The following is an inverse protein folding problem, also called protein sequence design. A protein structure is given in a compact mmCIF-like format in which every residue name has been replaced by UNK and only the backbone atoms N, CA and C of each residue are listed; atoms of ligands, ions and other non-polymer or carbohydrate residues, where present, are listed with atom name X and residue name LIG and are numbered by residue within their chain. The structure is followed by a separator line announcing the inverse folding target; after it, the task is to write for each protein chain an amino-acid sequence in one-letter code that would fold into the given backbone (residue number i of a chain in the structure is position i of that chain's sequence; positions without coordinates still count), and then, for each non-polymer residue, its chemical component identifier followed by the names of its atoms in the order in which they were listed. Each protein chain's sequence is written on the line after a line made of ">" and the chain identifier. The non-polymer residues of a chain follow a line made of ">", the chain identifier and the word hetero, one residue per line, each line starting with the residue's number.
data_IF_844878098128
#
_entry.id   IF_844878098128
#
_cell.length_a   1.000
_cell.length_b   1.000
_cell.length_c   1.000
_cell.angle_alpha   90.00
_cell.angle_beta   90.00
_cell.angle_gamma   90.00
#
_symmetry.space_group_name_H-M   'P 1'
#
loop_
_entity.id
_entity.type
_entity.pdbx_description
1 polymer ?
#
# COMPACT_ATOMS: atom_id res chain seq x y z
N UNK A 1 14.09 16.89 4.62
CA UNK A 1 13.45 15.59 5.37
C UNK A 1 11.94 15.96 4.93
N UNK A 2 11.70 14.51 4.97
CA UNK A 2 11.38 13.88 3.74
C UNK A 2 9.69 13.82 4.36
N UNK A 3 9.03 13.78 3.52
CA UNK A 3 7.10 13.71 3.80
C UNK A 3 6.91 12.12 3.60
N UNK A 4 6.58 11.74 4.66
CA UNK A 4 6.07 10.08 4.08
C UNK A 4 3.96 10.16 4.42
N UNK A 5 3.66 9.72 3.51
CA UNK A 5 2.12 9.56 3.41
C UNK A 5 1.77 8.39 2.91
N UNK A 6 1.14 7.45 3.51
CA UNK A 6 0.65 6.24 3.10
C UNK A 6 -0.67 6.34 2.43
N UNK A 7 -1.07 5.71 1.51
CA UNK A 7 -2.36 5.42 0.35
C UNK A 7 -2.94 4.21 0.78
N UNK A 8 -4.19 4.34 1.01
CA UNK A 8 -5.42 2.91 0.31
C UNK A 8 -4.52 1.92 -0.15
N UNK A 9 -5.82 1.08 0.37
CA UNK A 9 -5.74 -0.38 0.14
C UNK A 9 -6.92 0.06 -1.08
N UNK A 10 -6.94 -1.15 -2.30
CA UNK A 10 -7.78 -1.18 -2.85
C UNK A 10 -7.93 0.15 -4.08
N UNK A 11 -7.30 0.60 -4.16
CA UNK A 11 -7.12 1.51 -5.37
C UNK A 11 -7.69 1.08 -6.89
N UNK A 12 -7.67 0.07 -7.32
CA UNK A 12 -7.43 -0.90 -8.40
C UNK A 12 -7.43 0.37 -9.39
N UNK A 13 -6.66 0.92 -9.73
CA UNK A 13 -5.86 1.88 -10.94
C UNK A 13 -6.75 2.63 -11.65
N UNK A 14 -8.14 3.00 -11.49
CA UNK A 14 -9.41 3.36 -12.04
C UNK A 14 -9.86 5.18 -11.11
N UNK A 15 -10.91 4.82 -10.77
CA UNK A 15 -11.17 6.19 -10.08
C UNK A 15 -11.00 6.15 -8.55
N UNK A 16 -10.66 5.09 -8.14
CA UNK A 16 -9.90 4.77 -6.82
C UNK A 16 -8.81 5.75 -6.44
N UNK A 17 -7.98 5.80 -7.39
CA UNK A 17 -6.71 6.84 -7.08
C UNK A 17 -7.19 8.20 -6.99
N UNK A 18 -8.20 8.46 -6.82
CA UNK A 18 -9.15 10.28 -6.91
C UNK A 18 -8.07 10.85 -6.25
N UNK A 19 -8.36 10.52 -4.58
CA UNK A 19 -7.85 11.24 -3.79
C UNK A 19 -6.05 11.71 -3.76
N UNK A 20 -5.42 10.40 -4.47
CA UNK A 20 -3.94 10.87 -5.02
C UNK A 20 -3.61 11.60 -6.16
N UNK A 21 -4.77 11.59 -7.05
CA UNK A 21 -4.67 12.64 -8.16
C UNK A 21 -5.39 14.08 -7.74
N UNK A 22 -5.75 14.13 -6.86
CA UNK A 22 -6.21 15.26 -5.90
C UNK A 22 -4.95 15.97 -5.14
N UNK A 23 -4.45 15.49 -4.63
CA UNK A 23 -2.83 15.76 -3.91
C UNK A 23 -1.90 16.38 -5.14
N UNK A 24 -1.79 15.50 -6.10
CA UNK A 24 -0.83 15.93 -7.39
C UNK A 24 -1.67 17.31 -7.81
N UNK A 25 -2.68 17.40 -7.90
CA UNK A 25 -3.39 18.76 -8.85
C UNK A 25 -3.39 19.61 -7.91
N UNK A 26 -3.37 19.62 -6.27
CA UNK A 26 -3.05 20.78 -5.52
C UNK A 26 -1.55 20.16 -5.46
N UNK A 27 -1.29 20.23 -5.17
CA UNK A 27 0.63 20.28 -5.41
C UNK A 27 1.39 21.29 -6.65
N UNK A 28 0.61 20.70 -7.56
CA UNK A 28 0.84 21.62 -8.80
C UNK A 28 -0.11 23.25 -8.85
N UNK A 29 -1.10 23.24 -8.18
CA UNK A 29 -1.81 24.50 -7.67
C UNK A 29 -0.39 25.74 -7.02
N UNK A 30 0.08 24.90 -6.12
CA UNK A 30 0.70 25.08 -5.17
C UNK A 30 1.91 25.55 -5.71
N UNK A 31 2.75 24.90 -6.89
CA UNK A 31 3.78 25.43 -7.67
C UNK A 31 3.85 26.32 -8.58
N UNK A 32 2.65 26.79 -9.12
CA UNK A 32 2.15 27.34 -10.09
C UNK A 32 1.91 29.16 -8.88
N UNK A 33 1.51 28.58 -8.17
CA UNK A 33 1.38 29.86 -7.12
C UNK A 33 2.23 30.73 -6.22
N UNK A 34 3.71 29.43 -5.98
CA UNK A 34 4.98 29.59 -5.17
C UNK A 34 5.99 29.94 -5.85
N UNK A 35 5.74 29.15 -7.33
CA UNK A 35 7.23 28.88 -7.58
C UNK A 35 8.08 27.66 -7.58
N UNK A 36 7.82 27.06 -6.61
CA UNK A 36 8.33 26.39 -5.62
C UNK A 36 7.46 24.71 -5.49
N UNK A 37 7.96 23.49 -6.05
CA UNK A 37 7.14 22.17 -5.78
C UNK A 37 7.29 21.85 -4.57
N UNK A 38 5.88 22.15 -3.77
CA UNK A 38 5.91 21.25 -2.15
C UNK A 38 6.08 19.70 -1.86
N UNK A 39 6.09 19.12 -3.26
CA UNK A 39 5.76 17.79 -2.80
C UNK A 39 7.42 17.50 -4.15
N UNK A 40 7.90 16.26 -4.58
CA UNK A 40 9.19 15.76 -4.92
C UNK A 40 9.44 14.68 -4.59
N UNK A 41 10.54 13.89 -5.56
CA UNK A 41 10.19 12.43 -5.36
C UNK A 41 10.81 11.82 -4.75
N UNK A 42 11.38 12.08 -3.23
CA UNK A 42 11.50 11.80 -2.76
C UNK A 42 10.86 11.62 -1.19
N UNK A 43 9.28 12.69 -1.60
CA UNK A 43 8.22 11.96 -0.73
C UNK A 43 7.79 10.73 -1.68
N UNK A 44 7.43 9.80 -0.36
CA UNK A 44 6.92 8.67 -0.84
C UNK A 44 5.50 8.21 -0.79
N UNK A 45 4.49 7.79 -1.20
CA UNK A 45 3.48 7.15 -1.49
C UNK A 45 3.20 5.49 -1.21
N UNK A 46 2.68 4.91 0.10
CA UNK A 46 2.71 3.50 0.11
C UNK A 46 1.44 2.91 -0.48
N UNK A 47 0.92 2.35 -1.05
CA UNK A 47 -0.22 1.67 -1.43
C UNK A 47 -0.46 0.31 -0.68
N UNK A 48 -1.70 0.12 -0.16
CA UNK A 48 -1.25 -1.30 0.97
C UNK A 48 -2.51 -2.30 -0.06
N UNK A 49 -1.83 -2.39 -1.53
CA UNK A 49 -2.74 -3.60 -2.22
C UNK A 49 -3.72 -3.17 -3.15
N UNK A 50 -4.30 -3.94 -3.32
CA UNK A 50 -5.46 -4.27 -4.74
C UNK A 50 -5.02 -2.63 -5.43
N UNK A 51 -4.02 -2.65 -6.09
CA UNK A 51 -3.44 -1.44 -6.94
C UNK A 51 -4.16 -1.00 -8.29
N UNK A 52 -4.51 -2.62 -8.76
CA UNK A 52 -4.64 -2.96 -10.26
C UNK A 52 -3.84 -2.43 -11.54
N UNK A 53 -2.79 -2.01 -10.94
CA UNK A 53 -1.64 -1.59 -11.87
C UNK A 53 -1.30 -3.18 -12.20
N UNK A 54 -0.74 -3.16 -13.88
CA UNK A 54 -0.65 -4.53 -14.43
C UNK A 54 -1.24 -5.48 -14.23
N UNK A 55 -2.76 -5.57 -14.13
CA UNK A 55 -3.95 -6.15 -14.20
C UNK A 55 -4.21 -7.00 -15.03
N UNK A 56 -4.17 -7.16 -16.63
CA UNK A 56 -4.37 -7.95 -17.42
C UNK A 56 -3.40 -8.61 -17.95
N UNK A 57 -2.96 -9.62 -18.70
CA UNK A 57 -2.14 -10.81 -18.53
C UNK A 57 -1.18 -9.83 -19.75
N UNK A 58 -1.27 -8.74 -20.64
CA UNK A 58 -0.73 -7.75 -21.37
C UNK A 58 -1.68 -6.54 -21.10
N UNK A 59 -0.24 -5.68 -21.22
CA UNK A 59 -0.32 -3.97 -21.37
C UNK A 59 -1.45 -3.76 -22.30
N UNK A 60 -2.37 -3.24 -21.91
CA UNK A 60 -3.25 -2.71 -22.39
C UNK A 60 -3.23 -1.10 -22.78
N UNK A 61 -3.49 -0.46 -23.76
CA UNK A 61 -3.48 1.16 -24.02
C UNK A 61 -3.83 1.97 -23.09
N UNK A 62 -4.73 1.72 -22.02
CA UNK A 62 -5.64 2.34 -21.22
C UNK A 62 -4.35 2.39 -19.77
N UNK A 63 -3.38 1.52 -19.67
CA UNK A 63 -2.75 1.06 -18.66
C UNK A 63 -1.45 1.89 -18.98
N UNK A 64 -1.19 1.59 -20.32
CA UNK A 64 0.06 2.74 -20.99
C UNK A 64 0.09 3.97 -20.59
N UNK A 65 -1.25 4.63 -21.10
CA UNK A 65 -1.54 5.76 -20.74
C UNK A 65 -1.56 6.05 -19.48
N UNK A 66 -2.92 5.45 -18.44
CA UNK A 66 -2.57 5.69 -16.89
C UNK A 66 -0.70 5.69 -16.67
N UNK A 67 -0.03 5.25 -16.69
CA UNK A 67 1.03 4.70 -16.31
C UNK A 67 2.34 6.13 -16.68
N UNK A 68 1.85 6.11 -18.00
CA UNK A 68 2.69 7.33 -18.37
C UNK A 68 2.32 8.86 -17.96
N UNK A 69 0.15 8.85 -17.32
CA UNK A 69 -0.04 10.09 -16.59
C UNK A 69 0.56 10.37 -15.33
N UNK A 70 0.54 9.08 -14.77
CA UNK A 70 0.94 8.88 -13.32
C UNK A 70 2.91 9.33 -13.23
N UNK A 71 3.67 9.21 -14.00
CA UNK A 71 4.63 9.37 -13.86
C UNK A 71 4.98 10.71 -14.60
N UNK A 72 4.10 11.54 -15.21
CA UNK A 72 4.14 12.61 -15.15
C UNK A 72 3.80 13.52 -14.22
N UNK A 73 2.28 13.46 -13.63
CA UNK A 73 1.81 14.25 -13.01
C UNK A 73 2.23 14.31 -11.70
N UNK A 74 2.42 13.12 -11.02
CA UNK A 74 2.92 12.54 -9.33
C UNK A 74 4.07 13.23 -9.55
N UNK A 75 4.57 14.40 -8.55
CA UNK A 75 5.76 14.87 -8.09
C UNK A 75 6.54 13.25 -7.13
N UNK A 76 5.79 12.63 -6.88
CA UNK A 76 6.34 11.96 -5.52
C UNK A 76 6.68 10.56 -6.19
N UNK A 77 7.43 9.44 -5.19
CA UNK A 77 7.59 8.18 -6.06
C UNK A 77 6.22 7.47 -5.28
N UNK A 78 5.77 6.30 -5.75
CA UNK A 78 4.44 5.55 -5.30
C UNK A 78 5.35 4.24 -5.50
N UNK A 79 4.93 4.33 -4.37
CA UNK A 79 5.00 2.21 -4.04
C UNK A 79 4.17 1.58 -3.57
N UNK A 80 3.82 0.11 -4.07
CA UNK A 80 2.83 -0.89 -3.45
C UNK A 80 2.98 -2.09 -3.40
N UNK A 81 2.18 -2.60 -2.37
CA UNK A 81 2.41 -4.16 -2.14
C UNK A 81 1.34 -4.74 -3.01
N UNK A 82 1.67 -5.49 -3.13
CA UNK A 82 0.62 -6.39 -3.78
C UNK A 82 -0.80 -6.80 -2.74
N UNK A 83 -1.91 -7.45 -3.46
CA UNK A 83 -2.90 -7.49 -2.74
C UNK A 83 -3.89 -9.03 -3.28
N UNK A 84 -5.20 -9.10 -3.43
CA UNK A 84 -5.50 -10.15 -4.07
C UNK A 84 -6.32 -10.19 -5.26
N UNK A 85 -5.91 -8.56 -5.92
CA UNK A 85 -6.53 -8.23 -7.11
C UNK A 85 -5.05 -8.29 -8.19
N UNK A 86 -4.25 -8.59 -7.97
CA UNK A 86 -2.91 -8.01 -8.82
C UNK A 86 -2.66 -9.38 -9.60
N UNK A 87 -1.81 -8.95 -10.66
CA UNK A 87 -0.90 -10.50 -11.66
C UNK A 87 0.00 -10.44 -11.05
N UNK A 88 0.46 -11.36 -10.53
CA UNK A 88 1.53 -12.12 -10.12
C UNK A 88 2.74 -12.21 -11.27
N UNK A 89 1.97 -12.91 -12.51
CA UNK A 89 2.66 -13.43 -13.28
C UNK A 89 3.72 -12.18 -13.90
N UNK A 90 2.70 -10.94 -14.19
CA UNK A 90 3.37 -9.85 -14.46
C UNK A 90 4.36 -9.40 -13.28
N UNK A 91 3.96 -9.13 -12.22
CA UNK A 91 4.65 -8.26 -11.01
C UNK A 91 5.80 -9.01 -10.77
N UNK A 92 5.97 -10.76 -11.16
CA UNK A 92 7.63 -11.49 -10.46
C UNK A 92 8.44 -11.87 -11.63
N UNK A 93 7.72 -10.72 -12.66
CA UNK A 93 9.19 -10.49 -14.23
C UNK A 93 9.45 -9.34 -14.23
N UNK A 94 9.00 -8.42 -13.48
CA UNK A 94 9.78 -6.96 -13.15
C UNK A 94 10.90 -7.08 -12.93
N UNK A 95 11.43 -5.96 -13.60
CA UNK A 95 12.85 -6.10 -13.45
C UNK A 95 12.99 -5.82 -12.06
N UNK A 96 14.35 -5.78 -11.30
CA UNK A 96 14.52 -6.06 -9.50
C UNK A 96 15.22 -4.33 -9.87
N UNK A 97 15.63 -4.01 -8.46
CA UNK A 97 16.76 -3.37 -8.40
C UNK A 97 16.40 -3.72 -6.42
N UNK A 98 17.27 -3.43 -5.78
CA UNK A 98 17.91 -3.15 -4.29
C UNK A 98 17.11 -1.08 -4.18
N UNK A 99 16.27 -1.33 -3.03
CA UNK A 99 15.39 -0.12 -2.46
C UNK A 99 15.10 -0.31 -1.58
N UNK A 100 15.86 1.41 -0.68
CA UNK A 100 15.64 1.23 1.14
C UNK A 100 15.73 0.15 1.61
N UNK A 101 16.80 -0.65 1.14
CA UNK A 101 17.10 -1.63 2.34
C UNK A 101 16.05 -2.97 1.84
N UNK A 102 15.41 -3.28 0.84
CA UNK A 102 14.45 -4.30 0.24
C UNK A 102 14.65 -4.11 -1.37
N UNK A 103 14.06 -5.35 -1.84
CA UNK A 103 14.15 -5.12 -3.00
C UNK A 103 12.88 -4.83 -3.99
N UNK A 104 12.46 -4.39 -4.94
CA UNK A 104 11.59 -3.88 -5.52
C UNK A 104 10.96 -4.31 -7.68
N UNK A 105 10.16 -3.96 -7.49
CA UNK A 105 9.87 -4.52 -9.14
C UNK A 105 9.73 -2.96 -9.69
N UNK A 106 10.63 -2.74 -10.93
CA UNK A 106 9.92 -1.41 -10.91
C UNK A 106 9.48 -1.61 -12.43
N UNK A 107 7.89 -0.48 -12.36
CA UNK A 107 6.70 -0.25 -13.31
C UNK A 107 7.59 1.10 -14.11
N UNK A 108 7.62 2.25 -13.32
CA UNK A 108 8.40 3.12 -14.23
C UNK A 108 9.03 3.92 -13.03
N UNK A 109 9.71 5.16 -13.19
CA UNK A 109 10.61 5.63 -12.36
C UNK A 109 10.35 6.21 -11.25
N UNK A 110 8.90 6.48 -11.41
CA UNK A 110 8.51 7.06 -9.72
C UNK A 110 6.92 5.62 -9.09
N UNK A 111 7.41 4.51 -9.80
CA UNK A 111 6.28 4.05 -9.82
C UNK A 111 6.44 2.25 -9.53
N UNK A 112 6.53 1.43 -8.51
CA UNK A 112 7.17 0.68 -8.04
C UNK A 112 6.36 -0.09 -6.91
N UNK A 113 7.00 -1.75 -7.24
CA UNK A 113 6.39 -3.34 -6.71
C UNK A 113 7.39 -3.03 -5.07
N UNK A 114 6.56 -2.96 -4.19
CA UNK A 114 7.54 -3.80 -2.86
C UNK A 114 7.30 -5.24 -3.03
N UNK A 115 8.46 -5.53 -2.97
CA UNK A 115 8.58 -6.89 -2.90
C UNK A 115 8.17 -7.70 -1.92
N UNK A 116 6.87 -8.64 -1.39
CA UNK A 116 6.27 -9.22 -0.26
C UNK A 116 7.58 -9.65 0.56
N UNK A 117 7.12 -10.22 2.14
CA UNK A 117 8.33 -10.50 3.15
C UNK A 117 9.33 -9.61 3.36
N UNK A 118 9.43 -8.40 3.28
CA UNK A 118 10.57 -7.67 3.35
C UNK A 118 10.62 -6.78 4.30
N UNK A 119 11.64 -6.16 4.67
CA UNK A 119 11.88 -4.99 5.37
C UNK A 119 12.28 -3.92 4.51
N UNK A 120 11.71 -2.38 4.93
CA UNK A 120 12.25 -1.44 3.83
C UNK A 120 12.40 -0.22 5.22
N UNK A 121 13.25 0.09 4.97
CA UNK A 121 14.00 1.75 5.41
C UNK A 121 13.65 2.73 4.66
N UNK A 122 12.61 3.21 4.79
CA UNK A 122 12.28 4.73 4.15
C UNK A 122 12.20 5.88 5.12
N UNK A 123 12.85 6.64 5.02
CA UNK A 123 12.65 8.08 5.46
C UNK A 123 13.15 7.82 7.01
N UNK A 124 14.22 6.83 7.18
CA UNK A 124 14.56 6.83 8.79
C UNK A 124 13.71 5.59 9.21
N UNK A 125 12.77 5.36 8.64
CA UNK A 125 11.54 4.76 9.31
C UNK A 125 11.42 3.20 9.01
N UNK A 126 11.28 2.31 9.61
CA UNK A 126 11.15 0.68 9.27
C UNK A 126 10.10 0.18 8.71
N UNK A 127 9.47 -0.62 7.93
CA UNK A 127 8.66 -1.11 6.96
C UNK A 127 8.38 -2.61 6.85
N UNK A 128 7.55 -3.13 7.81
CA UNK A 128 7.22 -4.66 7.03
C UNK A 128 6.19 -4.53 5.82
N UNK A 129 6.51 -5.34 5.41
CA UNK A 129 5.60 -5.31 4.26
C UNK A 129 5.31 -7.23 3.83
N UNK A 130 3.97 -7.61 3.83
CA UNK A 130 3.35 -9.01 3.74
C UNK A 130 2.52 -8.49 3.63
N UNK A 131 1.75 -9.90 2.40
CA UNK A 131 0.78 -9.24 1.17
C UNK A 131 0.38 -10.75 0.53
N UNK A 132 -0.94 -10.37 0.52
CA UNK A 132 -1.77 -11.58 -0.21
C UNK A 132 -3.17 -11.20 1.16
N UNK A 133 -4.31 -11.33 -0.06
CA UNK A 133 -5.67 -11.93 0.64
C UNK A 133 -6.01 -13.02 0.21
N UNK A 134 -7.03 -13.06 0.27
CA UNK A 134 -8.12 -14.67 -0.12
C UNK A 134 -9.46 -14.34 -0.65
N UNK A 135 -9.54 -14.06 -2.10
CA UNK A 135 -10.31 -13.70 -3.44
C UNK A 135 -12.09 -14.58 -2.89
N UNK A 136 -12.59 -13.97 -2.11
CA UNK A 136 -13.89 -14.79 -1.64
C UNK A 136 -14.85 -14.95 -2.85
N UNK A 137 -14.77 -14.72 -4.26
CA UNK A 137 -15.52 -14.45 -5.02
C UNK A 137 -14.77 -15.01 -6.51
N UNK A 138 -13.17 -15.73 -6.01
CA UNK A 138 -12.61 -16.98 -6.85
C UNK A 138 -12.90 -18.01 -7.47
N UNK A 139 -14.31 -18.75 -6.87
CA UNK A 139 -15.22 -19.83 -7.79
C UNK A 139 -15.99 -18.71 -9.02
N UNK A 140 -15.83 -17.86 -8.86
CA UNK A 140 -16.34 -16.72 -10.27
C UNK A 140 -15.64 -16.24 -10.89
N UNK A 141 -14.18 -16.65 -10.85
CA UNK A 141 -13.00 -16.07 -11.37
C UNK A 141 -12.73 -16.60 -12.68
N UNK A 142 -11.82 -16.49 -14.07
CA UNK A 142 -10.98 -17.28 -14.56
C UNK A 142 -9.63 -17.37 -13.81
N UNK A 143 -8.82 -18.53 -13.50
CA UNK A 143 -7.43 -18.78 -13.17
C UNK A 143 -6.53 -18.39 -13.80
N UNK A 144 -5.38 -17.96 -13.80
CA UNK A 144 -4.40 -17.50 -14.61
C UNK A 144 -4.79 -15.88 -15.52
N UNK A 145 -6.30 -15.47 -15.09
CA UNK A 145 -6.62 -14.64 -15.79
C UNK A 145 -6.52 -13.22 -14.70
N UNK A 146 -7.82 -13.68 -14.31
CA UNK A 146 -8.66 -13.02 -12.92
C UNK A 146 -8.43 -13.41 -11.70
N UNK A 147 -8.14 -14.33 -11.63
CA UNK A 147 -7.85 -15.03 -10.15
C UNK A 147 -6.32 -15.57 -10.17
N UNK A 148 -5.54 -15.76 -9.31
CA UNK A 148 -4.06 -16.13 -9.01
C UNK A 148 -4.15 -17.10 -7.84
N UNK A 149 -3.36 -18.04 -7.52
CA UNK A 149 -2.86 -18.64 -6.53
C UNK A 149 -2.36 -18.10 -5.66
N UNK A 150 -1.63 -17.68 -6.01
CA UNK A 150 -0.07 -16.78 -5.54
C UNK A 150 -0.65 -15.02 -4.49
N UNK A 151 -2.31 -15.40 -5.26
CA UNK A 151 -2.50 -14.12 -4.23
C UNK A 151 -2.65 -14.44 -2.38
N UNK A 152 -2.85 -16.09 -2.14
CA UNK A 152 -2.39 -16.31 -1.00
C UNK A 152 -0.59 -16.44 -0.45
N UNK A 153 -0.36 -15.94 0.56
CA UNK A 153 1.52 -16.14 1.16
C UNK A 153 1.57 -17.61 1.10
N UNK A 154 2.55 -17.80 0.53
CA UNK A 154 3.06 -19.24 0.23
C UNK A 154 3.81 -19.77 1.41
N UNK A 155 4.41 -21.46 1.31
CA UNK A 155 5.26 -21.36 2.67
C UNK A 155 6.70 -20.69 2.71
N UNK A 156 7.06 -20.42 1.72
CA UNK A 156 8.32 -20.19 1.36
C UNK A 156 8.06 -18.21 1.59
N UNK A 157 7.49 -17.92 1.36
CA UNK A 157 7.35 -16.17 1.62
C UNK A 157 6.81 -16.42 3.26
N UNK A 158 5.93 -16.86 3.70
CA UNK A 158 5.73 -16.97 5.25
C UNK A 158 7.48 -17.03 5.99
N UNK A 159 8.32 -18.32 5.74
CA UNK A 159 9.47 -18.94 6.06
C UNK A 159 10.71 -17.66 6.14
N UNK A 160 10.42 -16.49 5.08
CA UNK A 160 11.09 -15.84 4.88
C UNK A 160 10.71 -14.58 5.68
N UNK A 161 9.25 -14.42 5.68
CA UNK A 161 8.77 -13.00 6.70
C UNK A 161 8.92 -13.00 8.07
N UNK A 162 9.28 -14.63 8.41
CA UNK A 162 9.53 -15.22 9.79
C UNK A 162 10.78 -14.99 9.74
N UNK A 163 12.11 -15.13 8.89
CA UNK A 163 13.26 -15.00 9.24
C UNK A 163 13.82 -13.34 9.14
N UNK A 164 12.84 -12.33 8.55
CA UNK A 164 13.45 -10.92 8.40
C UNK A 164 13.14 -10.25 9.67
N UNK A 165 12.16 -11.00 10.22
CA UNK A 165 11.39 -10.11 11.58
C UNK A 165 12.38 -10.80 12.66
N UNK A 166 12.79 -11.75 12.92
CA UNK A 166 13.52 -12.63 13.69
C UNK A 166 14.96 -11.64 13.63
N UNK A 167 15.97 -11.71 12.57
CA UNK A 167 16.72 -10.50 12.21
C UNK A 167 16.77 -9.17 12.83
N UNK A 168 15.45 -8.58 12.55
CA UNK A 168 14.90 -7.38 13.42
C UNK A 168 14.77 -7.34 14.44
N UNK A 169 14.70 -8.48 15.50
CA UNK A 169 14.52 -8.46 16.43
C UNK A 169 12.93 -8.45 17.19
N UNK A 170 12.22 -8.62 15.99
CA UNK A 170 10.77 -8.28 15.90
C UNK A 170 10.27 -7.04 16.07
N UNK A 171 11.34 -6.10 15.94
CA UNK A 171 10.50 -4.45 15.94
C UNK A 171 11.00 -3.98 14.23
N UNK A 172 9.35 -3.13 14.56
CA UNK A 172 9.43 -2.60 13.16
C UNK A 172 8.65 -1.30 13.31
N UNK A 173 9.08 -0.23 12.82
CA UNK A 173 8.15 1.03 12.80
C UNK A 173 6.99 1.09 12.43
N UNK A 174 6.46 0.69 11.60
CA UNK A 174 5.16 -0.12 10.65
C UNK A 174 5.08 -1.16 10.03
N UNK A 175 3.93 -1.42 9.68
CA UNK A 175 3.40 -3.33 9.30
C UNK A 175 2.55 -2.57 8.01
N UNK A 176 3.01 -2.99 6.84
CA UNK A 176 1.46 -2.54 5.14
C UNK A 176 1.26 -3.85 4.91
N UNK A 177 0.10 -4.52 5.01
CA UNK A 177 -0.78 -5.53 4.09
C UNK A 177 -1.57 -5.13 3.79
N UNK A 178 -2.23 -6.06 2.66
CA UNK A 178 -3.42 -6.06 2.29
C UNK A 178 -4.57 -6.56 3.27
N UNK A 179 -4.34 -7.89 3.68
CA UNK A 179 -5.64 -8.09 4.54
C UNK A 179 -4.71 -7.68 5.92
N UNK A 180 -5.46 -7.77 6.90
CA UNK A 180 -5.47 -7.29 8.34
C UNK A 180 -5.46 -8.66 9.31
N UNK A 181 -4.96 -8.95 10.36
CA UNK A 181 -5.09 -10.10 11.81
C UNK A 181 -6.25 -10.18 12.01
N UNK A 182 -6.44 -11.58 11.98
CA UNK A 182 -8.04 -12.37 12.58
C UNK A 182 -8.67 -11.66 13.09
N UNK A 183 -8.31 -11.23 14.57
CA UNK A 183 -8.84 -11.01 15.67
C UNK A 183 -9.38 -9.91 15.55
N UNK A 184 -8.86 -8.47 15.65
CA UNK A 184 -9.23 -7.00 15.13
C UNK A 184 -9.97 -6.77 13.77
N UNK A 185 -9.65 -7.33 12.95
CA UNK A 185 -10.25 -7.45 11.61
C UNK A 185 -12.03 -8.09 11.96
N UNK A 186 -12.09 -9.29 12.53
CA UNK A 186 -13.25 -10.12 13.23
C UNK A 186 -14.22 -9.39 13.58
N UNK A 187 -13.59 -8.55 14.85
CA UNK A 187 -14.44 -8.19 15.33
C UNK A 187 -15.05 -6.53 15.21
N UNK A 188 -14.54 -6.25 14.17
CA UNK A 188 -14.75 -4.73 13.49
C UNK A 188 -15.95 -5.30 11.97
N UNK A 189 -15.31 -5.88 11.45
CA UNK A 189 -16.16 -6.48 10.13
C UNK A 189 -15.91 -7.91 10.05
N UNK A 190 -17.07 -8.11 10.54
CA UNK A 190 -17.54 -9.53 10.83
C UNK A 190 -18.43 -10.40 9.50
N UNK A 191 -18.55 -9.50 8.39
CA UNK A 191 -19.26 -9.89 7.25
C UNK A 191 -18.20 -10.13 6.50
N UNK A 192 -16.65 -9.31 6.64
CA UNK A 192 -16.09 -9.52 5.94
C UNK A 192 -15.22 -11.32 6.39
N UNK A 193 -15.26 -11.87 7.96
CA UNK A 193 -14.63 -12.87 8.32
C UNK A 193 -15.61 -13.71 9.11
N UNK A 194 -16.03 -14.74 8.24
CA UNK A 194 -17.44 -15.36 8.36
C UNK A 194 -16.83 -16.47 9.35
N UNK A 195 -15.95 -17.33 9.56
CA UNK A 195 -15.82 -18.86 9.72
C UNK A 195 -14.22 -18.74 9.90
N UNK A 196 -13.82 -20.23 10.61
CA UNK A 196 -12.70 -20.74 11.19
C UNK A 196 -12.35 -21.69 9.96
N UNK A 197 -13.48 -22.20 9.36
CA UNK A 197 -13.63 -23.56 8.81
C UNK A 197 -12.75 -23.31 7.55
N UNK A 198 -11.43 -24.06 6.96
CA UNK A 198 -10.65 -24.51 6.28
C UNK A 198 -11.34 -24.75 4.65
N UNK A 199 -12.60 -24.73 4.77
CA UNK A 199 -13.59 -25.20 3.60
C UNK A 199 -13.99 -24.61 3.40
N UNK A 200 -14.58 -23.44 3.93
CA UNK A 200 -15.35 -22.26 3.63
C UNK A 200 -14.47 -21.07 2.40
N UNK A 201 -15.44 -20.56 1.36
CA UNK A 201 -15.04 -19.46 0.55
C UNK A 201 -14.40 -18.48 1.53
N UNK A 202 -14.86 -17.88 2.94
CA UNK A 202 -14.59 -16.81 3.46
C UNK A 202 -13.68 -16.94 4.45
N UNK A 203 -12.61 -18.35 4.46
CA UNK A 203 -11.69 -18.47 5.46
C UNK A 203 -10.20 -17.96 4.55
N UNK A 204 -9.76 -16.80 5.33
CA UNK A 204 -8.37 -16.53 5.02
C UNK A 204 -7.62 -17.14 5.68
N UNK A 205 -6.56 -17.60 4.71
CA UNK A 205 -5.62 -18.27 5.79
C UNK A 205 -4.02 -17.27 5.84
N UNK A 206 -4.48 -15.81 5.04
CA UNK A 206 -3.69 -14.87 5.34
C UNK A 206 -3.40 -14.42 6.70
N UNK A 207 -5.04 -14.35 7.12
CA UNK A 207 -4.92 -13.27 8.07
C UNK A 207 -5.01 -14.17 9.69
N UNK A 208 -5.06 -15.21 9.68
CA UNK A 208 -4.32 -16.09 10.61
C UNK A 208 -2.78 -15.97 10.26
N UNK A 209 -2.16 -16.23 9.39
CA UNK A 209 -0.82 -15.73 9.35
C UNK A 209 -0.41 -14.70 9.72
N UNK A 210 -0.90 -13.39 9.56
CA UNK A 210 -0.88 -11.98 10.17
C UNK A 210 -1.21 -11.71 11.72
N UNK A 211 -2.15 -12.49 12.43
CA UNK A 211 -2.27 -12.70 13.47
C UNK A 211 -1.61 -13.28 14.61
N UNK A 212 -0.55 -14.07 13.84
CA UNK A 212 0.59 -14.61 14.63
C UNK A 212 2.19 -13.69 14.61
N UNK A 213 2.03 -12.77 13.25
CA UNK A 213 2.59 -11.72 13.64
C UNK A 213 2.26 -10.46 14.55
N UNK A 214 1.15 -10.12 14.61
CA UNK A 214 0.87 -9.12 15.28
C UNK A 214 1.03 -9.56 16.50
N UNK A 215 0.36 -10.63 16.77
CA UNK A 215 0.79 -10.56 18.69
C UNK A 215 2.43 -11.10 18.97
N UNK A 216 2.99 -11.03 18.17
CA UNK A 216 4.21 -11.01 19.09
C UNK A 216 5.60 -10.01 18.40
N UNK A 217 4.71 -9.25 17.22
CA UNK A 217 6.08 -7.68 16.82
C UNK A 217 5.51 -6.51 17.57
N UNK A 218 6.72 -5.73 18.02
CA UNK A 218 6.35 -4.80 18.34
C UNK A 218 6.44 -3.75 17.26
N UNK A 219 5.43 -2.59 16.68
CA UNK A 219 5.58 -1.61 15.73
C UNK A 219 4.72 -0.49 16.51
N UNK A 220 4.78 0.45 15.82
CA UNK A 220 3.98 1.71 16.11
C UNK A 220 2.71 1.81 15.17
N UNK A 221 2.61 1.22 14.33
CA UNK A 221 1.52 1.09 13.64
C UNK A 221 1.08 0.12 12.73
N UNK A 222 0.16 0.01 12.11
CA UNK A 222 -0.22 -1.29 11.41
C UNK A 222 -1.28 -0.42 10.07
N UNK A 223 -1.14 -1.36 9.24
CA UNK A 223 -2.08 -0.39 7.97
C UNK A 223 -2.08 -1.38 7.00
N UNK A 224 -3.58 -1.34 7.15
CA UNK A 224 -4.14 -2.62 5.84
C UNK A 224 -5.16 -2.39 5.29
N UNK A 225 -5.61 -2.78 3.81
CA UNK A 225 -6.69 -2.36 2.84
C UNK A 225 -7.74 -3.47 2.93
N UNK A 226 -8.51 -3.89 1.88
CA UNK A 226 -9.17 -5.28 1.90
C UNK A 226 -10.74 -5.25 2.11
N UNK A 227 -11.10 -4.11 3.74
CA UNK A 227 -12.24 -4.80 4.37
C UNK A 227 -12.92 -3.08 3.84
N UNK A 228 -12.71 -2.36 2.92
CA UNK A 228 -14.14 -1.27 1.64
C UNK A 228 -13.78 -0.61 2.91
N UNK A 229 -13.26 -0.06 3.88
CA UNK A 229 -13.58 0.84 5.06
C UNK A 229 -12.38 1.61 5.55
N UNK A 230 -12.41 3.24 5.87
CA UNK A 230 -11.76 3.78 6.56
C UNK A 230 -11.81 3.59 7.91
N UNK A 231 -11.35 3.04 8.80
CA UNK A 231 -11.14 2.90 10.23
C UNK A 231 -10.11 2.30 11.17
N UNK A 232 -9.83 3.00 12.09
CA UNK A 232 -9.17 2.80 13.41
C UNK A 232 -9.20 2.12 13.90
N UNK A 233 -8.51 0.96 14.39
CA UNK A 233 -8.71 0.18 15.71
C UNK A 233 -7.90 -0.55 16.57
N UNK A 234 -7.57 0.24 17.51
CA UNK A 234 -6.08 0.66 18.16
C UNK A 234 -4.98 1.00 17.33
N UNK A 235 -3.98 0.57 17.26
CA UNK A 235 -2.65 0.32 16.36
C UNK A 235 -2.93 -0.39 15.09
N UNK A 236 -4.00 -0.41 15.07
CA UNK A 236 -4.10 -0.89 13.84
C UNK A 236 -5.42 -0.01 12.79
N UNK A 237 -5.08 0.45 11.31
CA UNK A 237 -6.05 1.53 10.21
C UNK A 237 -6.00 0.60 9.22
N UNK A 238 -7.51 0.18 8.86
CA UNK A 238 -7.81 -0.09 7.61
C UNK A 238 -7.79 1.36 6.98
N UNK A 239 -7.36 1.40 5.75
CA UNK A 239 -7.14 2.24 4.72
C UNK A 239 -8.80 1.82 3.42
N UNK A 240 -8.95 2.63 3.07
CA UNK A 240 -9.94 2.62 1.47
C UNK A 240 -9.77 3.89 0.58
N UNK A 241 -10.33 4.83 1.14
CA UNK A 241 -9.99 6.11 0.55
C UNK A 241 -8.81 6.67 0.44
N UNK A 242 -8.66 7.16 2.26
CA UNK A 242 -8.27 7.90 3.02
C UNK A 242 -6.62 7.88 2.06
N UNK A 243 -6.21 9.13 2.42
CA UNK A 243 -4.59 9.47 2.27
C UNK A 243 -4.16 9.87 3.92
N UNK A 244 -3.36 8.84 4.44
CA UNK A 244 -2.70 9.26 5.83
C UNK A 244 -1.31 9.53 5.95
N UNK A 245 -0.77 10.67 6.56
CA UNK A 245 0.34 11.34 7.02
C UNK A 245 1.02 10.76 8.36
N UNK A 246 2.00 9.61 8.00
CA UNK A 246 3.03 8.27 9.00
C UNK A 246 3.34 9.12 10.19
N UNK A 247 3.54 10.52 9.96
CA UNK A 247 4.72 11.60 11.10
C UNK A 247 3.57 11.37 11.92
N UNK A 248 2.48 12.10 11.45
CA UNK A 248 1.29 12.69 12.48
C UNK A 248 -0.12 11.69 12.52
N UNK A 249 0.01 10.81 11.76
CA UNK A 249 -1.15 9.92 11.95
C UNK A 249 -2.29 10.28 11.09
N UNK A 250 -2.53 12.04 10.97
CA UNK A 250 -3.83 12.47 10.18
C UNK A 250 -3.98 12.07 8.69
N UNK A 251 -5.54 11.79 8.65
CA UNK A 251 -5.86 12.22 7.27
C UNK A 251 -5.99 12.94 6.37
N UNK A 252 -5.12 12.95 5.17
CA UNK A 252 -5.11 14.08 4.29
C UNK A 252 -6.45 14.79 3.78
N UNK A 253 -6.98 16.02 4.05
CA UNK A 253 -8.57 15.97 3.75
C UNK A 253 -7.80 17.24 2.23
N UNK A 254 -7.72 16.05 1.22
CA UNK A 254 -7.20 16.87 -0.02
C UNK A 254 -8.05 17.51 -0.92
N UNK A 255 -9.24 17.72 -0.25
CA UNK A 255 -10.76 18.54 -0.61
C UNK A 255 -10.66 19.85 0.38
N UNK A 256 -10.16 19.99 1.04
CA UNK A 256 -10.32 21.33 2.02
C UNK A 256 -9.03 21.98 1.48
N UNK A 257 -9.20 23.05 1.01
CA UNK A 257 -8.80 24.06 0.18
C UNK A 257 -7.38 24.64 1.00
N UNK A 258 -7.93 25.11 1.92
CA UNK A 258 -7.23 25.98 3.42
C UNK A 258 -6.47 24.63 4.08
N UNK A 259 -7.06 23.50 4.31
CA UNK A 259 -6.43 22.64 5.02
C UNK A 259 -5.31 22.23 4.12
N UNK A 260 -5.45 21.72 2.74
CA UNK A 260 -4.20 20.94 1.91
C UNK A 260 -3.14 22.08 1.42
N UNK A 261 -4.31 23.06 1.26
CA UNK A 261 -2.76 24.58 1.12
C UNK A 261 -2.02 24.55 2.39
N UNK A 262 -2.65 24.56 3.70
CA UNK A 262 -1.57 24.52 4.81
C UNK A 262 -0.75 23.41 5.22
N UNK A 263 -0.98 22.35 4.79
CA UNK A 263 -0.40 21.21 4.26
C UNK A 263 0.87 21.41 3.64
N UNK A 264 0.67 21.35 2.57
CA UNK A 264 1.65 21.95 1.63
C UNK A 264 2.72 23.18 1.89
N UNK A 265 2.41 24.10 2.50
CA UNK A 265 2.99 25.31 2.76
C UNK A 265 3.84 24.92 3.80
N UNK A 266 3.52 23.85 4.89
CA UNK A 266 3.90 23.14 6.15
C UNK A 266 5.46 22.38 5.29
N UNK A 267 4.95 21.60 4.28
CA UNK A 267 5.52 20.59 3.29
C UNK A 267 7.08 21.33 2.94
N UNK A 268 6.69 22.66 2.33
CA UNK A 268 7.99 23.47 1.85
C UNK A 268 8.71 23.71 2.64
N UNK A 269 8.33 24.74 3.73
CA UNK A 269 8.85 25.00 4.57
C UNK A 269 9.92 23.91 5.25
N UNK A 270 9.20 22.52 5.83
CA UNK A 270 10.15 21.99 5.99
C UNK A 270 11.47 21.21 4.99
N UNK A 271 11.31 21.95 4.07
CA UNK A 271 12.45 21.37 2.68
C UNK A 271 13.05 22.78 2.72
N UNK A 272 12.50 24.08 3.11
CA UNK A 272 13.55 24.92 3.13
C UNK A 272 13.55 25.89 2.42
N UNK A 273 12.43 25.45 1.42
CA UNK A 273 12.19 26.35 -0.44
C UNK A 273 11.59 27.45 0.15
N UNK A 274 10.28 27.43 0.80
CA UNK A 274 9.77 29.11 1.71
C UNK A 274 10.24 29.47 2.91
#
# INVERSE_FOLDING_TARGET
>A
MFHLTIAAGDTHFTSDMFHLRQLALQAEKFQRKYGVSPLDRDDIVIIAGDTGILFYPKQTPMESQLIGEYNKIFPLTTVFTDGNHENFPRLNVLRRRQWCGGEVGVIANKLMHLRRSQIFNINGKTFFVLVGANSMDKEFRTPHVTWWPEELVNKREKDQALAVLEDADWKVDYVITHAGPYTPIRNTFSDFIQTTNPKSRYYDPVEFFLEKIYDRLNFRHWYCGHYHDDKRIGDLTVIYQNLIDIDTGQTLLVYEDEWIEKYLHNAAQKKGLI
#
